data_IF_170254229265
#
_entry.id   IF_170254229265
#
_cell.length_a   1.000
_cell.length_b   1.000
_cell.length_c   1.000
_cell.angle_alpha   90.00
_cell.angle_beta   90.00
_cell.angle_gamma   90.00
#
_symmetry.space_group_name_H-M   'P 1'
#
loop_
_entity.id
_entity.type
_entity.pdbx_description
1 polymer ?
#
# COMPACT_ATOMS: atom_id res chain seq x y z
N UNK A 1 -35.58 -50.10 -77.81
CA UNK A 1 -35.67 -49.19 -77.32
C UNK A 1 -36.43 -49.17 -76.05
N UNK A 2 -35.38 -49.19 -74.47
CA UNK A 2 -35.19 -49.28 -73.28
C UNK A 2 -35.92 -48.43 -72.71
N UNK A 3 -36.77 -47.96 -72.08
CA UNK A 3 -37.37 -47.67 -71.46
C UNK A 3 -36.78 -47.54 -69.57
N UNK A 4 -36.11 -46.39 -69.11
CA UNK A 4 -35.95 -46.66 -67.93
C UNK A 4 -36.22 -46.18 -66.85
N UNK A 5 -37.23 -46.68 -66.25
CA UNK A 5 -38.12 -45.71 -65.01
C UNK A 5 -36.78 -45.70 -63.69
N UNK A 6 -37.75 -44.28 -62.89
CA UNK A 6 -36.60 -43.30 -62.44
C UNK A 6 -37.56 -43.88 -60.67
N UNK A 7 -36.86 -44.36 -59.91
CA UNK A 7 -37.52 -44.78 -58.87
C UNK A 7 -36.91 -43.38 -58.05
N UNK A 8 -37.94 -42.77 -57.24
CA UNK A 8 -37.73 -41.50 -56.41
C UNK A 8 -38.08 -42.56 -55.14
N UNK A 9 -36.62 -42.13 -54.22
CA UNK A 9 -36.70 -42.65 -52.84
C UNK A 9 -36.86 -41.18 -51.47
N UNK A 10 -37.87 -41.30 -51.20
CA UNK A 10 -38.66 -40.14 -50.32
C UNK A 10 -38.26 -40.47 -49.51
N UNK A 11 -36.72 -39.88 -48.41
CA UNK A 11 -35.89 -40.06 -47.44
C UNK A 11 -36.92 -38.98 -46.58
N UNK A 12 -37.48 -39.67 -45.33
CA UNK A 12 -38.46 -38.70 -44.44
C UNK A 12 -37.21 -38.30 -43.50
N UNK A 13 -36.68 -37.19 -43.44
CA UNK A 13 -35.84 -36.83 -41.85
C UNK A 13 -36.76 -36.45 -40.87
N UNK A 14 -36.82 -37.08 -40.15
CA UNK A 14 -36.83 -36.73 -38.57
C UNK A 14 -36.31 -35.41 -37.88
N UNK A 15 -36.81 -34.30 -37.62
CA UNK A 15 -36.11 -33.31 -36.55
C UNK A 15 -35.88 -33.79 -35.48
N UNK A 16 -34.33 -34.50 -35.04
CA UNK A 16 -33.68 -34.17 -33.84
C UNK A 16 -33.95 -33.11 -33.04
N UNK A 17 -35.31 -32.61 -32.13
CA UNK A 17 -35.05 -31.87 -31.04
C UNK A 17 -33.85 -32.40 -30.05
N UNK A 18 -33.02 -31.83 -30.73
CA UNK A 18 -31.99 -31.60 -29.58
C UNK A 18 -32.61 -30.44 -28.49
N UNK A 19 -32.85 -30.76 -27.09
CA UNK A 19 -32.92 -30.77 -25.52
C UNK A 19 -31.75 -29.83 -25.36
N UNK A 20 -31.58 -28.37 -25.42
CA UNK A 20 -30.45 -27.88 -24.95
C UNK A 20 -30.91 -27.73 -23.15
N UNK A 21 -30.25 -28.98 -22.22
CA UNK A 21 -30.44 -28.75 -20.74
C UNK A 21 -29.89 -27.22 -20.16
N UNK A 22 -30.95 -26.81 -19.96
CA UNK A 22 -30.43 -25.37 -19.14
C UNK A 22 -29.00 -25.86 -18.35
N UNK A 23 -27.68 -25.51 -17.68
CA UNK A 23 -27.35 -25.73 -16.43
C UNK A 23 -27.93 -24.69 -16.13
N UNK A 24 -28.59 -25.12 -14.62
CA UNK A 24 -28.58 -24.32 -13.64
C UNK A 24 -27.51 -23.25 -12.73
N UNK A 25 -27.42 -22.58 -12.99
CA UNK A 25 -26.52 -21.10 -12.87
C UNK A 25 -26.81 -21.80 -11.19
N UNK A 26 -25.78 -22.37 -10.33
CA UNK A 26 -25.81 -22.78 -8.81
C UNK A 26 -25.56 -21.20 -8.39
N UNK A 27 -26.77 -20.95 -7.29
CA UNK A 27 -26.57 -19.47 -6.85
C UNK A 27 -25.06 -19.53 -5.49
N UNK A 28 -24.06 -18.33 -6.32
CA UNK A 28 -23.34 -18.27 -5.66
C UNK A 28 -23.55 -17.73 -4.41
N UNK A 29 -23.18 -18.23 -3.28
CA UNK A 29 -23.63 -17.62 -1.85
C UNK A 29 -22.44 -16.20 -2.09
N UNK A 30 -23.32 -14.81 -2.04
CA UNK A 30 -22.15 -13.84 -2.09
C UNK A 30 -21.18 -13.68 -1.33
N UNK A 31 -19.98 -13.16 -1.41
CA UNK A 31 -18.61 -13.56 -0.67
C UNK A 31 -19.09 -12.64 0.71
N UNK A 32 -18.78 -13.32 1.63
CA UNK A 32 -18.74 -12.82 3.12
C UNK A 32 -18.26 -11.33 3.24
N UNK A 33 -19.06 -10.35 3.43
CA UNK A 33 -18.95 -9.70 3.49
C UNK A 33 -17.89 -9.17 4.82
N UNK A 34 -17.14 -8.38 4.41
CA UNK A 34 -16.09 -8.04 5.55
C UNK A 34 -16.66 -6.86 6.06
N UNK A 35 -16.39 -7.28 7.69
CA UNK A 35 -16.85 -5.88 9.00
C UNK A 35 -16.71 -4.54 8.67
N UNK A 36 -17.38 -3.53 8.59
CA UNK A 36 -17.24 -2.09 8.55
C UNK A 36 -15.87 -1.88 9.26
N UNK A 37 -15.29 -0.37 8.96
CA UNK A 37 -14.20 -0.22 9.83
C UNK A 37 -15.37 0.64 10.98
N UNK A 38 -14.17 0.45 12.04
CA UNK A 38 -14.44 0.97 13.34
C UNK A 38 -14.28 2.41 13.03
N UNK A 39 -15.21 3.50 13.15
CA UNK A 39 -14.84 4.94 13.37
C UNK A 39 -14.21 5.34 14.93
N UNK A 40 -13.42 6.44 14.61
CA UNK A 40 -12.74 6.86 15.93
C UNK A 40 -13.10 8.51 15.85
N UNK A 41 -13.26 8.92 16.94
CA UNK A 41 -13.28 10.25 17.49
C UNK A 41 -11.77 10.72 18.03
N UNK A 42 -11.21 11.27 16.47
CA UNK A 42 -9.58 11.42 16.70
C UNK A 42 -9.78 12.95 17.89
N UNK A 43 -10.47 13.44 18.47
CA UNK A 43 -10.58 14.28 19.10
C UNK A 43 -9.78 14.15 20.51
N UNK A 44 -10.18 12.76 20.56
CA UNK A 44 -9.39 12.42 22.20
C UNK A 44 -8.50 10.80 22.03
N UNK A 45 -7.63 10.52 22.80
CA UNK A 45 -6.83 9.82 22.85
C UNK A 45 -7.17 8.35 23.15
N UNK A 46 -7.09 7.38 22.67
CA UNK A 46 -7.02 6.06 23.39
C UNK A 46 -7.43 5.82 25.00
N UNK A 47 -7.49 4.96 25.30
CA UNK A 47 -7.50 5.03 26.90
C UNK A 47 -5.94 4.06 27.20
N UNK A 48 -5.28 5.08 28.29
CA UNK A 48 -3.84 4.41 28.20
C UNK A 48 -3.00 5.66 27.93
N UNK A 49 -3.82 6.24 26.37
CA UNK A 49 -2.34 6.94 25.78
C UNK A 49 -2.28 8.34 26.15
N UNK A 50 -1.64 8.87 26.25
CA UNK A 50 -0.89 10.28 26.42
C UNK A 50 -0.75 10.97 25.45
N UNK A 51 0.03 10.80 24.34
CA UNK A 51 -0.04 10.93 23.35
C UNK A 51 -0.58 10.93 21.75
N UNK A 52 -0.32 11.27 20.45
CA UNK A 52 -0.54 10.61 19.24
C UNK A 52 0.89 10.71 18.41
N UNK A 53 1.16 9.85 17.86
CA UNK A 53 2.59 10.27 16.50
C UNK A 53 1.88 9.81 15.33
N UNK A 54 2.06 10.46 14.51
CA UNK A 54 1.17 10.35 12.91
C UNK A 54 2.81 10.01 12.62
N UNK A 55 2.46 9.21 11.44
CA UNK A 55 3.51 8.32 10.15
C UNK A 55 3.08 8.66 9.12
N UNK A 56 3.55 9.04 8.07
CA UNK A 56 2.48 8.86 6.89
C UNK A 56 3.23 7.82 5.78
N UNK A 57 2.41 7.22 5.52
CA UNK A 57 2.79 5.86 4.45
C UNK A 57 3.10 6.36 2.71
N UNK A 58 3.98 6.97 2.36
CA UNK A 58 4.22 7.29 0.91
C UNK A 58 4.99 6.20 0.01
N UNK A 59 4.76 6.21 -1.25
CA UNK A 59 5.13 5.02 -1.78
C UNK A 59 4.39 4.53 -3.15
N UNK A 60 4.54 3.63 -3.51
CA UNK A 60 3.94 2.71 -4.34
C UNK A 60 3.23 1.36 -4.32
N UNK A 61 3.02 0.55 -4.86
CA UNK A 61 2.09 -0.59 -4.44
C UNK A 61 2.60 -1.35 -3.70
N UNK A 62 3.73 -2.01 -3.20
CA UNK A 62 4.45 -2.10 -2.15
C UNK A 62 4.60 -1.72 -0.46
N UNK A 63 4.41 -0.22 -0.39
CA UNK A 63 4.16 0.65 0.67
C UNK A 63 2.22 0.42 0.72
N UNK A 64 1.67 0.29 -0.71
CA UNK A 64 0.48 0.28 -0.24
C UNK A 64 -0.14 -0.88 0.23
N UNK A 65 0.42 -2.17 0.24
CA UNK A 65 0.37 -3.18 0.27
C UNK A 65 -0.47 -4.38 -0.87
N UNK A 66 0.21 -5.87 -0.85
CA UNK A 66 -0.39 -6.48 -1.25
C UNK A 66 -0.22 -8.09 -1.24
N UNK A 67 -0.38 -7.90 -0.07
CA UNK A 67 -0.08 -9.00 1.04
C UNK A 67 -1.48 -9.67 0.90
N UNK A 68 -1.51 -10.90 1.18
CA UNK A 68 -2.44 -11.89 1.38
C UNK A 68 -3.68 -11.10 2.81
N UNK A 69 -5.07 -10.83 2.47
CA UNK A 69 -5.46 -10.03 3.90
C UNK A 69 -5.76 -11.25 4.26
N UNK A 70 -6.02 -11.49 6.16
CA UNK A 70 -6.00 -12.39 6.99
C UNK A 70 -7.51 -12.70 6.92
N UNK A 71 -7.67 -13.87 7.37
CA UNK A 71 -9.67 -13.69 7.66
C UNK A 71 -10.09 -12.80 8.53
N UNK A 72 -9.45 -12.95 9.83
CA UNK A 72 -9.97 -12.37 10.81
C UNK A 72 -9.32 -10.79 10.87
N UNK A 73 -9.58 -9.61 10.96
CA UNK A 73 -9.02 -8.41 11.27
C UNK A 73 -8.48 -8.38 12.64
N UNK A 74 -7.01 -8.50 13.55
CA UNK A 74 -6.92 -7.31 14.65
C UNK A 74 -6.61 -6.01 14.45
N UNK A 75 -7.50 -5.36 15.83
CA UNK A 75 -7.21 -4.57 15.81
C UNK A 75 -6.77 -3.83 17.00
N UNK A 76 -5.95 -2.84 16.78
CA UNK A 76 -5.16 -2.52 18.40
C UNK A 76 -5.66 -0.87 18.27
N UNK A 77 -6.64 -0.93 19.58
CA UNK A 77 -6.70 0.37 19.90
C UNK A 77 -6.54 1.58 20.36
N UNK A 78 -5.21 1.58 20.09
CA UNK A 78 -4.24 2.30 20.29
C UNK A 78 -3.67 2.65 18.61
N UNK A 79 -4.03 2.01 17.35
CA UNK A 79 -3.69 2.19 16.50
C UNK A 79 -4.46 2.97 15.44
N UNK A 80 -4.81 4.05 14.58
CA UNK A 80 -5.84 4.23 13.77
C UNK A 80 -5.27 4.65 12.82
N UNK A 81 -5.85 4.68 11.86
CA UNK A 81 -5.85 5.62 10.50
C UNK A 81 -6.84 6.35 9.48
N UNK A 82 -6.10 7.16 8.60
CA UNK A 82 -7.07 8.51 8.12
C UNK A 82 -7.61 7.55 6.91
N UNK A 83 -8.83 7.23 6.53
CA UNK A 83 -9.69 6.47 5.49
C UNK A 83 -9.22 7.72 3.92
N UNK A 84 -8.57 6.69 3.37
CA UNK A 84 -8.35 7.82 1.78
C UNK A 84 -9.52 7.83 1.36
N UNK A 85 -10.51 7.52 1.25
CA UNK A 85 -11.74 8.19 0.73
C UNK A 85 -12.36 9.69 1.32
N UNK A 86 -12.65 9.43 2.48
CA UNK A 86 -13.36 10.18 3.35
C UNK A 86 -12.70 11.44 4.24
N UNK A 87 -10.91 10.74 4.33
CA UNK A 87 -10.53 11.41 5.28
C UNK A 87 -11.22 11.44 6.47
N UNK A 88 -12.16 10.44 7.28
CA UNK A 88 -12.06 10.01 8.56
C UNK A 88 -11.18 9.08 9.34
N UNK A 89 -11.49 9.21 10.43
CA UNK A 89 -10.16 8.06 11.20
C UNK A 89 -11.00 6.88 11.90
N UNK A 90 -10.34 5.84 11.59
CA UNK A 90 -10.76 4.40 11.96
C UNK A 90 -9.43 3.70 12.82
N UNK A 91 -9.73 3.05 13.53
CA UNK A 91 -9.39 1.61 14.34
C UNK A 91 -8.07 0.97 12.58
N UNK A 92 -7.31 1.09 13.14
CA UNK A 92 -5.80 0.51 11.85
C UNK A 92 -6.50 -0.83 11.74
N UNK A 93 -6.83 -1.08 10.12
CA UNK A 93 -6.42 -2.77 9.95
C UNK A 93 -5.93 -2.60 8.32
N UNK A 94 -6.03 -4.22 7.39
CA UNK A 94 -5.48 -4.10 6.87
C UNK A 94 -7.43 -3.86 5.72
N UNK A 95 -6.88 -4.10 4.23
CA UNK A 95 -5.72 -2.69 3.76
C UNK A 95 -5.20 -1.43 4.34
N UNK A 96 -4.82 -0.78 4.71
CA UNK A 96 -4.64 0.31 5.02
C UNK A 96 -5.00 1.24 4.32
N UNK A 97 -4.50 1.35 2.81
CA UNK A 97 -4.64 1.90 1.99
C UNK A 97 -5.85 1.12 1.19
N UNK A 98 -6.61 1.82 1.83
CA UNK A 98 -8.29 1.45 1.19
C UNK A 98 -8.78 2.73 0.40
N UNK A 99 -9.64 2.12 -0.76
CA UNK A 99 -10.17 3.40 -1.51
C UNK A 99 -11.80 3.15 -1.73
N UNK A 100 -12.19 1.82 -1.12
CA UNK A 100 -13.31 1.43 -1.07
C UNK A 100 -14.01 2.22 0.16
N UNK A 101 -15.10 1.84 0.25
CA UNK A 101 -16.37 2.41 1.10
C UNK A 101 -15.93 1.49 2.89
N UNK A 102 -15.92 2.75 3.71
CA UNK A 102 -15.29 2.46 4.62
C UNK A 102 -16.37 1.02 5.53
N UNK A 103 -17.60 1.40 4.52
CA UNK A 103 -18.44 0.19 5.92
C UNK A 103 -18.79 -1.38 5.13
N UNK A 104 -18.86 -0.62 3.38
CA UNK A 104 -18.99 -2.38 3.07
C UNK A 104 -17.89 -2.59 2.41
N UNK A 105 -16.38 -2.31 2.31
CA UNK A 105 -15.07 -2.33 1.53
C UNK A 105 -15.33 -2.15 -0.32
N UNK A 106 -16.41 -2.13 -0.36
CA UNK A 106 -16.66 -1.74 -1.89
C UNK A 106 -16.30 -0.99 -2.98
N UNK A 107 -15.82 -1.05 -3.64
CA UNK A 107 -14.51 -0.08 -4.35
C UNK A 107 -13.37 0.42 -4.53
N UNK A 108 -12.68 -0.90 -3.60
CA UNK A 108 -11.60 -0.66 -3.44
C UNK A 108 -10.27 -1.43 -4.77
N UNK A 109 -9.05 -1.39 -4.60
CA UNK A 109 -8.38 -1.68 -5.54
C UNK A 109 -7.41 -2.50 -5.13
N UNK A 110 -7.41 -4.10 -5.58
CA UNK A 110 -6.59 -4.70 -4.82
C UNK A 110 -5.46 -4.05 -4.26
N UNK A 111 -5.69 -3.02 -2.94
CA UNK A 111 -4.77 -2.62 -1.90
C UNK A 111 -4.77 -4.58 -0.53
N UNK A 112 -3.84 -4.79 -0.39
CA UNK A 112 -3.86 -5.82 0.94
C UNK A 112 -3.26 -5.50 1.68
N UNK A 113 -2.08 -6.50 2.53
CA UNK A 113 -1.36 -6.59 3.60
C UNK A 113 -0.21 -5.40 2.96
N UNK A 114 0.30 -4.64 3.79
CA UNK A 114 1.37 -3.65 3.78
C UNK A 114 2.16 -3.71 4.99
N UNK A 115 3.56 -2.58 4.83
CA UNK A 115 4.05 -2.61 6.04
C UNK A 115 3.28 -1.63 7.06
N UNK A 116 2.61 -0.76 7.07
CA UNK A 116 2.14 0.27 7.92
C UNK A 116 1.68 -0.49 8.92
N UNK A 117 1.16 -1.34 9.27
CA UNK A 117 0.28 -2.15 10.41
C UNK A 117 1.48 -2.51 11.32
N UNK A 118 1.99 -3.52 10.84
CA UNK A 118 3.46 -4.30 11.97
C UNK A 118 4.34 -3.06 11.79
N UNK A 119 4.35 -2.22 11.22
CA UNK A 119 5.50 -0.84 12.06
C UNK A 119 4.60 -0.58 13.07
N UNK A 120 3.60 0.41 13.30
CA UNK A 120 2.81 0.91 13.57
C UNK A 120 2.25 -0.58 15.25
N UNK A 121 2.60 -1.49 15.01
CA UNK A 121 2.18 -2.55 16.49
C UNK A 121 3.45 -2.69 17.03
N UNK A 122 4.52 -2.46 16.56
CA UNK A 122 5.86 -2.52 17.11
C UNK A 122 5.78 -0.69 17.99
N UNK A 123 6.03 0.13 17.37
CA UNK A 123 5.94 1.31 18.13
C UNK A 123 5.48 1.14 19.00
N UNK A 124 3.72 0.86 19.07
CA UNK A 124 2.34 0.53 20.10
C UNK A 124 2.95 -0.48 21.35
N UNK A 125 3.86 -1.21 21.27
CA UNK A 125 4.20 -1.92 22.39
C UNK A 125 5.65 -1.75 22.43
N UNK A 126 6.69 -0.68 22.00
CA UNK A 126 7.39 0.18 22.71
C UNK A 126 7.55 1.31 23.75
N UNK A 127 6.54 1.79 23.19
CA UNK A 127 5.86 2.74 24.12
C UNK A 127 3.97 2.57 24.60
N UNK A 128 3.87 2.35 25.60
CA UNK A 128 2.79 1.82 25.93
C UNK A 128 1.87 2.89 26.18
N UNK A 129 2.02 4.11 26.32
CA UNK A 129 1.24 5.58 26.09
C UNK A 129 1.24 6.12 24.74
N UNK A 130 1.84 5.79 23.94
CA UNK A 130 1.94 6.57 22.72
C UNK A 130 0.68 5.73 21.70
N UNK A 131 -0.07 6.33 21.21
CA UNK A 131 -1.21 6.20 20.46
C UNK A 131 -0.18 6.49 18.77
N UNK A 132 -0.60 5.54 17.57
CA UNK A 132 0.11 5.61 16.03
C UNK A 132 -1.24 6.07 15.39
N UNK A 133 -1.29 7.26 14.69
CA UNK A 133 -1.74 7.77 13.36
C UNK A 133 -1.30 7.09 12.36
N UNK A 134 -1.80 6.59 11.48
CA UNK A 134 -1.43 6.10 10.22
C UNK A 134 -2.34 6.77 9.11
N UNK A 135 -1.40 7.47 8.22
CA UNK A 135 -1.62 8.37 7.28
C UNK A 135 -1.70 8.11 5.60
N UNK A 136 -1.92 7.07 5.41
CA UNK A 136 -2.11 6.03 4.29
C UNK A 136 -1.68 7.33 2.42
N UNK A 137 -0.76 7.39 1.87
CA UNK A 137 -1.02 8.24 0.31
C UNK A 137 -0.09 7.25 -0.21
N UNK A 138 0.02 5.90 -0.61
CA UNK A 138 0.53 5.42 -1.84
C UNK A 138 0.01 5.28 -2.39
N UNK A 139 0.17 5.19 -3.52
CA UNK A 139 -0.53 4.87 -5.27
C UNK A 139 0.39 3.86 -5.98
N UNK A 140 -0.33 2.87 -6.05
CA UNK A 140 0.21 1.59 -7.00
C UNK A 140 0.69 2.55 -8.53
N UNK A 141 2.15 1.84 -8.72
CA UNK A 141 2.90 1.98 -9.86
C UNK A 141 3.62 3.19 -10.78
N UNK A 142 3.56 4.51 -8.95
CA UNK A 142 3.28 5.51 -9.19
C UNK A 142 4.84 6.18 -9.55
N UNK A 143 5.51 6.82 -10.51
CA UNK A 143 6.54 7.38 -10.72
C UNK A 143 7.22 8.47 -9.67
N UNK A 144 8.25 8.30 -8.84
CA UNK A 144 8.98 9.56 -8.19
C UNK A 144 8.65 10.94 -8.75
N UNK A 145 8.47 11.14 -9.79
CA UNK A 145 7.80 11.85 -10.52
C UNK A 145 6.78 12.82 -10.12
N UNK A 146 5.92 11.85 -9.78
CA UNK A 146 4.57 12.70 -10.00
C UNK A 146 4.24 12.78 -8.13
N UNK A 147 5.47 12.58 -7.51
CA UNK A 147 5.91 12.79 -6.19
C UNK A 147 6.53 14.25 -5.75
N UNK A 148 7.03 14.94 -7.18
CA UNK A 148 7.89 16.42 -7.05
C UNK A 148 6.64 17.60 -6.54
N UNK A 149 7.44 18.40 -5.70
CA UNK A 149 6.30 19.75 -5.76
C UNK A 149 5.23 20.56 -7.04
N UNK A 150 4.68 20.47 -6.51
CA UNK A 150 3.76 20.58 -7.65
C UNK A 150 2.83 19.77 -8.45
N UNK A 151 3.30 18.19 -8.29
CA UNK A 151 2.25 17.10 -8.73
C UNK A 151 1.94 16.73 -8.32
N UNK A 152 0.60 15.75 -8.29
CA UNK A 152 -0.38 15.60 -8.14
C UNK A 152 -0.44 14.50 -6.77
N UNK A 153 0.59 13.70 -6.91
CA UNK A 153 0.57 12.57 -5.62
C UNK A 153 1.50 13.73 -4.33
N UNK A 154 2.49 14.41 -4.67
CA UNK A 154 2.56 15.27 -3.72
C UNK A 154 1.62 16.40 -3.10
N UNK A 155 0.85 16.76 -3.74
CA UNK A 155 -0.07 18.07 -3.64
C UNK A 155 -1.48 17.16 -2.23
N UNK A 156 -1.72 15.97 -3.00
CA UNK A 156 -2.40 15.30 -2.14
C UNK A 156 -2.12 14.58 -1.01
N UNK A 157 -0.59 13.98 -0.75
CA UNK A 157 -0.04 13.80 0.17
C UNK A 157 0.41 14.93 1.28
N UNK A 158 0.59 16.09 0.97
CA UNK A 158 0.71 17.49 1.64
C UNK A 158 -0.21 17.52 2.48
N UNK A 159 -1.53 17.90 1.69
CA UNK A 159 -2.89 18.04 2.06
C UNK A 159 -3.65 17.16 2.77
N UNK A 160 -2.97 15.58 2.40
CA UNK A 160 -3.67 14.41 3.96
C UNK A 160 -2.79 14.92 5.25
N UNK A 161 -1.63 15.12 4.96
CA UNK A 161 -0.45 15.29 6.36
C UNK A 161 -0.92 16.39 7.02
N UNK A 162 -1.52 17.94 6.27
CA UNK A 162 -1.82 18.90 6.55
C UNK A 162 -3.34 18.70 7.40
N UNK A 163 -4.15 18.07 6.52
CA UNK A 163 -5.20 17.43 7.61
C UNK A 163 -5.27 16.53 9.22
N UNK A 164 -3.99 15.82 8.77
CA UNK A 164 -3.82 14.85 10.27
C UNK A 164 -3.97 15.32 11.18
N UNK A 165 -3.07 16.52 10.99
CA UNK A 165 -2.40 17.43 12.02
C UNK A 165 -3.57 18.55 12.46
N UNK A 166 -4.35 18.92 11.21
CA UNK A 166 -5.45 19.91 11.96
C UNK A 166 -6.38 19.33 12.76
N UNK A 167 -6.93 17.79 12.17
CA UNK A 167 -7.61 16.82 13.02
C UNK A 167 -7.45 16.44 14.57
N UNK A 168 -5.52 16.55 14.68
CA UNK A 168 -5.73 15.46 15.80
C UNK A 168 -5.30 17.05 16.41
N UNK A 169 -5.36 18.18 16.06
CA UNK A 169 -4.90 19.09 17.08
C UNK A 169 -5.11 19.32 18.15
N UNK A 170 -6.66 18.76 19.22
CA UNK A 170 -7.18 18.92 19.99
C UNK A 170 -5.99 17.71 20.98
N UNK A 171 -5.66 16.69 20.60
CA UNK A 171 -4.64 15.65 21.15
C UNK A 171 -3.47 16.03 21.47
N UNK A 172 -2.63 17.06 20.27
CA UNK A 172 -1.65 17.75 20.18
C UNK A 172 -0.64 16.51 19.62
N UNK A 173 -1.31 16.22 18.63
CA UNK A 173 -0.33 15.09 17.54
C UNK A 173 0.66 16.08 17.23
N UNK A 174 1.68 15.11 16.91
CA UNK A 174 3.15 15.48 16.36
C UNK A 174 3.31 14.33 15.14
N UNK A 175 3.62 14.81 13.96
CA UNK A 175 4.03 13.97 13.04
C UNK A 175 5.59 13.61 13.23
N UNK A 176 6.10 12.47 13.10
CA UNK A 176 6.89 11.67 13.75
C UNK A 176 7.77 11.40 12.76
N UNK A 177 7.49 11.18 10.96
CA UNK A 177 8.19 10.64 9.81
C UNK A 177 7.39 10.13 8.78
N UNK A 178 8.25 10.17 7.80
CA UNK A 178 7.81 9.47 6.43
C UNK A 178 8.25 7.97 6.44
N UNK A 179 7.52 7.25 5.84
CA UNK A 179 7.82 5.74 5.43
C UNK A 179 8.01 5.69 4.06
N UNK A 180 8.87 5.40 3.28
CA UNK A 180 8.92 5.59 1.65
C UNK A 180 9.41 4.55 1.54
N UNK A 181 8.26 3.51 0.40
CA UNK A 181 8.47 2.00 -0.25
C UNK A 181 8.26 2.71 -1.83
N UNK A 182 9.21 3.03 -2.59
CA UNK A 182 8.93 3.03 -3.93
C UNK A 182 10.30 2.76 -4.28
N UNK A 183 10.28 2.46 -6.27
CA UNK A 183 11.61 2.36 -6.73
C UNK A 183 11.52 1.95 -7.84
N UNK A 184 10.39 0.98 -7.68
CA UNK A 184 10.58 0.18 -9.05
C UNK A 184 9.92 0.36 -10.52
N UNK A 185 8.68 1.45 -10.13
CA UNK A 185 8.38 2.45 -11.13
C UNK A 185 9.79 3.08 -12.53
N UNK A 186 10.90 3.59 -11.54
CA UNK A 186 11.85 4.05 -11.64
C UNK A 186 13.41 3.44 -12.13
N UNK A 187 13.22 2.24 -11.73
CA UNK A 187 14.23 1.17 -11.75
C UNK A 187 14.51 0.97 -13.29
N UNK A 188 14.76 1.52 -13.68
CA UNK A 188 15.51 1.81 -15.64
C UNK A 188 16.15 2.60 -16.06
N UNK A 189 16.90 2.90 -16.76
CA UNK A 189 18.11 3.30 -17.73
C UNK A 189 17.70 4.36 -17.68
N UNK A 190 16.29 4.77 -17.97
CA UNK A 190 15.96 5.91 -18.56
C UNK A 190 15.54 7.08 -17.17
N UNK A 191 15.11 6.66 -16.43
CA UNK A 191 14.71 7.28 -14.85
C UNK A 191 15.88 7.19 -13.61
N UNK A 192 16.15 6.01 -13.56
CA UNK A 192 17.25 5.76 -12.54
C UNK A 192 18.34 7.13 -12.37
N UNK A 193 18.98 7.91 -13.46
CA UNK A 193 20.14 8.68 -12.53
C UNK A 193 19.25 9.45 -12.80
N UNK A 194 18.21 10.29 -12.69
CA UNK A 194 17.56 11.11 -11.56
C UNK A 194 16.92 11.35 -10.59
N UNK A 195 17.09 9.81 -10.11
CA UNK A 195 16.18 9.18 -8.78
C UNK A 195 16.90 10.08 -7.74
N UNK A 196 18.00 9.93 -7.33
CA UNK A 196 18.22 10.29 -6.23
C UNK A 196 18.50 11.95 -5.94
N UNK A 197 18.29 12.87 -6.99
CA UNK A 197 18.06 14.28 -6.75
C UNK A 197 16.84 14.32 -6.77
N UNK A 198 15.64 13.47 -7.49
CA UNK A 198 14.43 14.02 -7.50
C UNK A 198 13.84 13.59 -5.57
N UNK A 199 14.77 12.45 -5.46
CA UNK A 199 14.26 12.11 -4.06
C UNK A 199 14.56 13.00 -2.98
N UNK A 200 16.01 13.33 -3.18
CA UNK A 200 16.07 14.71 -1.86
C UNK A 200 15.76 16.01 -2.14
N UNK A 201 15.20 16.30 -3.46
CA UNK A 201 14.25 17.40 -3.95
C UNK A 201 13.09 17.39 -3.09
N UNK A 202 12.32 15.86 -3.33
CA UNK A 202 10.63 15.62 -2.46
C UNK A 202 11.17 15.56 -1.33
N UNK A 203 11.99 15.28 -0.58
CA UNK A 203 12.25 15.07 0.68
C UNK A 203 12.06 16.54 1.48
N UNK A 204 13.39 17.56 1.16
CA UNK A 204 13.31 18.81 1.26
C UNK A 204 12.15 19.76 1.43
N UNK A 205 11.22 19.36 -0.08
CA UNK A 205 9.86 20.01 -0.02
C UNK A 205 9.03 19.55 0.60
N UNK A 206 9.00 18.44 1.16
CA UNK A 206 8.22 17.92 2.06
C UNK A 206 8.38 18.95 3.72
N UNK A 207 9.64 18.54 4.05
CA UNK A 207 10.31 19.43 5.05
C UNK A 207 9.75 20.77 4.60
N UNK A 208 10.11 21.42 4.09
CA UNK A 208 9.64 22.77 4.05
C UNK A 208 7.91 23.26 4.24
N UNK A 209 7.70 22.17 3.28
CA UNK A 209 5.83 23.00 3.01
C UNK A 209 5.35 22.51 4.45
N UNK A 210 5.66 21.66 5.31
CA UNK A 210 5.18 21.18 6.40
C UNK A 210 5.87 21.87 7.37
N UNK A 211 6.59 22.89 7.21
CA UNK A 211 7.54 23.43 8.16
C UNK A 211 8.72 22.95 9.60
N UNK A 212 8.82 21.42 8.81
CA UNK A 212 9.26 20.79 9.71
C UNK A 212 10.79 20.03 9.07
N UNK A 213 11.77 20.61 9.22
CA UNK A 213 13.26 20.32 8.68
C UNK A 213 13.66 19.45 8.76
N UNK A 214 13.46 18.80 10.03
CA UNK A 214 13.91 17.62 10.60
C UNK A 214 13.30 16.53 10.93
N UNK A 215 12.29 16.28 9.96
CA UNK A 215 11.23 15.33 9.65
C UNK A 215 11.88 14.19 9.17
N UNK A 216 11.73 13.24 10.18
CA UNK A 216 12.57 11.51 9.71
C UNK A 216 11.96 11.24 8.34
N UNK A 217 12.69 10.70 7.55
CA UNK A 217 12.48 10.17 6.63
C UNK A 217 12.90 8.81 6.05
N UNK A 218 12.29 7.25 6.31
CA UNK A 218 12.80 6.37 6.26
C UNK A 218 12.40 5.32 4.83
N UNK A 219 13.44 5.56 4.37
CA UNK A 219 13.42 4.53 2.88
C UNK A 219 13.27 3.12 3.00
N UNK A 220 13.04 2.80 1.85
CA UNK A 220 13.17 0.92 1.80
C UNK A 220 13.61 0.62 0.94
N UNK A 221 14.77 -0.39 0.43
CA UNK A 221 15.15 -1.52 -0.59
C UNK A 221 13.78 -1.67 -1.10
N UNK A 222 14.08 -1.74 -2.87
CA UNK A 222 12.67 -2.74 -3.48
C UNK A 222 12.75 -3.99 -3.48
N UNK A 223 12.10 -5.05 -3.76
CA UNK A 223 12.43 -6.13 -3.65
C UNK A 223 13.14 -6.63 -5.37
N UNK A 224 13.92 -7.48 -4.83
CA UNK A 224 15.04 -8.11 -6.24
C UNK A 224 14.49 -9.35 -6.56
N UNK A 225 13.40 -9.70 -6.85
CA UNK A 225 12.89 -10.47 -6.98
C UNK A 225 12.38 -11.27 -8.72
N UNK A 226 12.47 -10.49 -9.37
CA UNK A 226 12.39 -10.44 -10.59
C UNK A 226 13.57 -10.84 -11.38
N UNK A 227 13.44 -11.83 -12.55
CA UNK A 227 14.30 -12.61 -13.76
C UNK A 227 15.58 -10.80 -14.04
N UNK A 228 16.90 -11.31 -14.53
CA UNK A 228 17.55 -10.82 -15.53
C UNK A 228 16.77 -10.20 -16.76
N UNK A 229 16.86 -9.31 -17.52
CA UNK A 229 18.01 -7.85 -17.17
C UNK A 229 17.20 -6.71 -16.26
N UNK A 230 15.71 -7.41 -15.47
CA UNK A 230 15.05 -6.32 -14.58
C UNK A 230 16.06 -6.30 -13.19
N UNK A 231 16.67 -7.41 -12.70
CA UNK A 231 17.07 -8.05 -11.62
C UNK A 231 18.48 -6.85 -11.57
N UNK A 232 19.11 -6.48 -12.62
CA UNK A 232 20.29 -6.12 -12.71
C UNK A 232 19.90 -3.94 -12.30
N UNK A 233 19.00 -3.86 -12.60
CA UNK A 233 18.16 -2.28 -12.47
C UNK A 233 17.83 -2.26 -11.20
N UNK A 234 16.90 -3.40 -10.50
CA UNK A 234 16.16 -3.58 -9.64
C UNK A 234 17.73 -3.24 -8.20
N UNK A 235 18.60 -3.46 -8.65
CA UNK A 235 19.75 -4.16 -7.63
C UNK A 235 20.03 -2.40 -7.73
N UNK A 236 20.94 -1.94 -8.98
CA UNK A 236 21.43 -0.16 -8.99
C UNK A 236 20.24 0.59 -8.44
N UNK A 237 18.89 -0.14 -8.29
CA UNK A 237 17.91 1.35 -7.74
C UNK A 237 18.10 1.07 -6.48
N UNK A 238 18.69 -0.19 -5.43
CA UNK A 238 18.89 -0.25 -4.34
C UNK A 238 19.99 0.54 -3.39
N UNK A 239 21.32 0.55 -4.56
CA UNK A 239 22.22 1.30 -4.09
C UNK A 239 22.07 2.83 -4.37
N UNK A 240 20.99 3.24 -4.77
CA UNK A 240 20.97 4.60 -4.79
C UNK A 240 20.26 4.53 -2.99
N UNK A 241 19.01 4.00 -2.97
CA UNK A 241 18.35 3.75 -1.73
C UNK A 241 18.78 3.58 -0.35
N UNK A 242 19.86 3.02 -0.29
CA UNK A 242 21.18 2.34 0.82
C UNK A 242 21.40 3.61 0.86
N UNK A 243 22.33 4.63 -0.67
CA UNK A 243 23.00 5.64 -0.09
C UNK A 243 22.27 6.88 0.33
N UNK A 244 20.72 7.12 0.66
CA UNK A 244 20.49 8.18 1.15
C UNK A 244 19.94 8.91 2.45
N UNK A 245 21.22 7.95 3.54
CA UNK A 245 20.94 8.58 4.73
C UNK A 245 22.50 9.25 4.22
N UNK A 246 23.14 9.22 3.38
CA UNK A 246 24.65 9.73 3.23
C UNK A 246 24.60 11.32 2.45
N UNK A 247 23.29 11.30 2.02
CA UNK A 247 23.10 12.45 1.20
C UNK A 247 21.16 13.41 1.81
N UNK A 248 20.76 13.06 2.63
CA UNK A 248 19.33 13.40 3.18
C UNK A 248 19.83 13.52 4.47
N UNK A 249 20.24 14.83 5.79
CA UNK A 249 19.97 14.60 7.08
C UNK A 249 18.90 13.86 7.40
N UNK A 250 18.41 13.42 8.65
CA UNK A 250 17.55 12.78 9.51
C UNK A 250 16.80 11.76 8.44
N UNK A 251 17.41 10.74 7.89
CA UNK A 251 17.01 9.89 7.15
C UNK A 251 17.83 8.65 7.31
N UNK A 252 16.95 7.35 7.31
CA UNK A 252 17.30 6.29 6.87
C UNK A 252 17.02 5.22 6.11
N UNK A 253 17.91 4.29 5.77
CA UNK A 253 17.24 3.09 4.59
C UNK A 253 17.26 1.87 5.71
N UNK A 254 15.67 1.19 5.29
CA UNK A 254 15.62 -0.48 5.27
C UNK A 254 16.06 -1.21 4.67
N UNK A 255 17.12 -2.35 5.13
CA UNK A 255 17.35 -2.86 3.90
C UNK A 255 16.62 -4.57 3.96
N UNK A 256 16.09 -4.72 2.59
CA UNK A 256 15.04 -5.70 2.42
C UNK A 256 15.30 -6.71 1.48
N UNK A 257 16.44 -6.55 1.15
CA UNK A 257 17.19 -7.24 -0.37
C UNK A 257 17.22 -8.68 -0.19
N UNK A 258 17.27 -9.18 1.31
CA UNK A 258 17.29 -10.69 1.75
C UNK A 258 15.87 -11.27 1.56
N UNK A 259 14.81 -10.58 1.63
CA UNK A 259 13.26 -10.79 1.42
C UNK A 259 12.97 -11.37 -0.17
N UNK A 260 12.92 -12.61 0.26
CA UNK A 260 12.51 -13.03 -1.57
C UNK A 260 11.19 -13.55 -1.87
N UNK A 261 10.21 -13.68 -0.48
CA UNK A 261 8.93 -14.06 -0.50
C UNK A 261 7.71 -12.84 -1.50
N UNK A 262 6.89 -13.44 -2.46
CA UNK A 262 6.24 -12.60 -3.12
C UNK A 262 5.18 -13.30 -3.43
N UNK A 263 4.00 -12.63 -3.85
CA UNK A 263 2.45 -13.29 -3.66
C UNK A 263 2.45 -14.10 -5.39
N UNK A 264 3.46 -14.45 -5.87
CA UNK A 264 3.68 -14.90 -7.36
C UNK A 264 3.72 -14.16 -8.42
N UNK A 265 3.83 -12.70 -8.47
CA UNK A 265 4.36 -12.11 -9.16
C UNK A 265 5.95 -11.92 -9.63
N UNK A 266 6.63 -12.02 -9.27
CA UNK A 266 8.11 -11.65 -8.81
C UNK A 266 8.23 -10.23 -8.50
N UNK A 267 7.14 -9.63 -8.00
CA UNK A 267 7.11 -8.20 -7.85
C UNK A 267 6.81 -7.66 -6.52
N UNK A 268 5.66 -8.55 -6.21
CA UNK A 268 5.00 -8.02 -4.85
C UNK A 268 5.06 -8.84 -3.43
N UNK A 269 5.84 -7.71 -2.52
CA UNK A 269 6.08 -8.86 -1.40
C UNK A 269 5.13 -9.20 -0.64
N UNK A 270 4.71 -10.57 0.18
CA UNK A 270 3.86 -11.54 0.24
C UNK A 270 3.69 -10.87 1.89
N UNK A 271 2.66 -11.94 2.45
CA UNK A 271 2.46 -10.89 4.06
C UNK A 271 3.31 -10.86 4.94
N UNK A 272 4.15 -12.23 4.85
CA UNK A 272 5.47 -12.07 5.71
C UNK A 272 6.29 -11.14 5.69
N UNK A 273 6.51 -11.51 4.11
CA UNK A 273 7.59 -9.89 3.57
C UNK A 273 7.35 -8.51 4.32
N UNK A 274 6.18 -8.32 3.47
CA UNK A 274 5.45 -6.80 4.13
C UNK A 274 5.64 -6.42 5.67
N UNK A 275 5.08 -7.88 6.57
CA UNK A 275 5.00 -7.78 8.04
C UNK A 275 6.58 -7.23 8.38
N UNK A 276 7.70 -8.11 8.17
CA UNK A 276 8.87 -8.25 8.33
C UNK A 276 9.66 -6.71 7.96
N UNK A 277 9.30 -5.63 6.76
CA UNK A 277 9.45 -4.75 6.62
C UNK A 277 8.98 -3.54 7.00
N UNK A 278 7.54 -4.06 8.22
CA UNK A 278 7.11 -3.15 8.74
C UNK A 278 8.15 -2.92 10.27
N UNK A 279 8.36 -4.24 10.63
CA UNK A 279 9.22 -4.50 11.65
C UNK A 279 11.09 -3.68 11.53
N UNK A 280 11.03 -3.79 10.26
CA UNK A 280 12.40 -3.23 9.93
C UNK A 280 12.31 -1.65 10.28
N UNK A 281 11.06 -1.30 9.50
CA UNK A 281 10.85 0.60 9.73
C UNK A 281 10.78 0.60 11.25
N UNK A 282 10.20 0.28 11.91
CA UNK A 282 10.12 0.73 13.26
C UNK A 282 11.14 0.57 13.46
N UNK A 283 12.20 -0.45 14.15
CA UNK A 283 13.76 -0.25 14.43
C UNK A 283 14.48 0.75 14.08
N UNK A 284 14.12 1.45 12.31
CA UNK A 284 15.30 2.22 12.43
C UNK A 284 14.56 3.73 12.79
N UNK A 285 12.71 3.97 12.75
CA UNK A 285 12.51 4.91 13.33
C UNK A 285 12.95 5.30 14.30
N UNK A 286 12.99 4.26 15.39
CA UNK A 286 13.26 4.27 17.38
C UNK A 286 15.09 4.60 16.79
N UNK A 287 15.77 4.41 16.35
CA UNK A 287 16.96 4.37 16.20
C UNK A 287 17.04 6.16 15.69
N UNK A 288 16.73 6.57 14.65
CA UNK A 288 17.02 8.05 14.30
C UNK A 288 16.51 9.09 15.88
N UNK A 289 15.08 8.60 16.69
CA UNK A 289 14.51 9.08 17.97
C UNK A 289 15.48 8.88 19.05
N UNK A 290 16.65 8.56 18.48
CA UNK A 290 17.66 8.59 20.16
C UNK A 290 18.94 9.73 19.52
#
# INVERSE_FOLDING_TARGET
>A
MRCVSLLCLIVLSSPLFAQKAAKAKKASTPPPTKPPLVSVDITKLPEGATHLDLWLLYGQSNMKGRGFMPDEPKNNPRIVMMHLKDDQWYLARHPLHLTGDAKTFQGHDNAGVGPGLAFAEVLAAQDKTAAIGLVPCAVGGSSIKLWQKGAKLYEDALRRARLALQTTAPVKARLRGILWLQGEANANAQERPQYAEQLRSMITSFRADLALPDLPFIACTIGEMQPEPRLTDLKAMNEILLALPKSALNSACVDARDLKSHIGDSVHFDTAAQEEIGRRFAARALSLAQ
#
